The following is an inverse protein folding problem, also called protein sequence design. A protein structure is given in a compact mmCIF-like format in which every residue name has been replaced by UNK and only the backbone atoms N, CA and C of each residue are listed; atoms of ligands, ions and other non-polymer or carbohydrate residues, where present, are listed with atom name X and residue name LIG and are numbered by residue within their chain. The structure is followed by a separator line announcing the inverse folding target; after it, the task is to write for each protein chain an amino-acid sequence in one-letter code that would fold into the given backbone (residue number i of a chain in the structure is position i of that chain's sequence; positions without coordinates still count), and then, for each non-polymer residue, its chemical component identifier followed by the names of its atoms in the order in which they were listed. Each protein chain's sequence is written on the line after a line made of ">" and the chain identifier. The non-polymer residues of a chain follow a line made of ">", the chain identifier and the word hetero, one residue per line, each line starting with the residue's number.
data_IF_327418952837
#
_entry.id   IF_327418952837
#
_cell.length_a   1.000
_cell.length_b   1.000
_cell.length_c   1.000
_cell.angle_alpha   90.00
_cell.angle_beta   90.00
_cell.angle_gamma   90.00
#
_symmetry.space_group_name_H-M   'P 1'
#
loop_
_entity.id
_entity.type
_entity.pdbx_description
1 polymer ?
#
# COMPACT_ATOMS: atom_id res chain seq x y z
N UNK A 1 12.51 8.32 7.43
CA UNK A 1 12.19 7.11 5.96
C UNK A 1 13.51 6.13 5.79
N UNK A 2 14.62 6.65 5.05
CA UNK A 2 15.73 6.57 4.51
C UNK A 2 16.66 5.78 5.45
N UNK A 3 17.05 5.74 6.75
CA UNK A 3 17.64 5.12 7.50
C UNK A 3 17.29 3.87 7.69
N UNK A 4 15.71 3.54 8.09
CA UNK A 4 15.24 2.54 8.52
C UNK A 4 15.05 1.66 7.42
N UNK A 5 14.81 1.92 6.51
CA UNK A 5 14.87 1.17 4.90
C UNK A 5 16.35 1.04 4.89
N UNK A 6 17.16 1.53 4.89
CA UNK A 6 18.95 1.07 4.90
C UNK A 6 19.13 0.33 5.89
N UNK A 7 18.83 0.30 7.07
CA UNK A 7 19.00 -0.31 8.43
C UNK A 7 18.53 -2.03 7.47
N UNK A 8 17.52 -2.05 7.18
CA UNK A 8 16.65 -3.44 6.49
C UNK A 8 17.58 -3.92 5.32
N UNK A 9 18.04 -2.86 4.52
CA UNK A 9 19.15 -3.75 3.22
C UNK A 9 20.07 -4.05 3.80
N UNK A 10 21.08 -3.20 4.45
CA UNK A 10 22.36 -3.49 5.00
C UNK A 10 22.25 -5.01 5.61
N UNK A 11 21.29 -5.58 6.50
CA UNK A 11 21.08 -6.76 7.42
C UNK A 11 21.17 -7.86 6.34
N UNK A 12 20.81 -7.49 4.90
CA UNK A 12 21.32 -8.30 4.10
C UNK A 12 22.61 -9.24 3.98
N UNK A 13 23.00 -10.73 3.25
CA UNK A 13 24.15 -11.31 3.29
C UNK A 13 24.39 -12.30 2.35
N UNK A 14 23.03 -12.69 1.64
CA UNK A 14 22.91 -13.25 0.59
C UNK A 14 22.16 -12.66 -0.53
N UNK A 15 20.65 -12.26 -0.39
CA UNK A 15 20.05 -11.91 -1.76
C UNK A 15 19.02 -10.78 -0.90
N UNK A 16 18.50 -9.36 -1.74
CA UNK A 16 17.94 -8.74 -1.43
C UNK A 16 16.82 -8.60 -2.74
N UNK A 17 15.58 -9.12 -3.11
CA UNK A 17 14.34 -8.58 -4.09
C UNK A 17 13.40 -7.63 -3.56
N UNK A 18 13.64 -7.03 -4.67
CA UNK A 18 12.98 -5.32 -4.19
C UNK A 18 12.34 -4.95 -5.23
N UNK A 19 10.70 -4.94 -4.94
CA UNK A 19 9.28 -4.59 -5.90
C UNK A 19 8.76 -3.52 -5.51
N UNK A 20 9.12 -2.20 -5.90
CA UNK A 20 9.10 -0.97 -5.75
C UNK A 20 8.42 -0.12 -6.94
N UNK A 21 6.98 0.26 -7.17
CA UNK A 21 6.32 1.33 -7.54
C UNK A 21 7.01 2.25 -8.17
N UNK A 22 7.40 3.04 -7.03
CA UNK A 22 8.21 4.64 -7.61
C UNK A 22 9.53 4.60 -6.78
N UNK A 23 10.44 5.00 -7.61
CA UNK A 23 11.85 5.53 -7.41
C UNK A 23 12.39 6.19 -8.07
N UNK A 24 12.07 7.40 -6.87
CA UNK A 24 12.84 8.95 -7.78
C UNK A 24 13.28 9.68 -6.33
N UNK A 25 14.37 8.83 -5.81
CA UNK A 25 14.78 9.70 -4.75
C UNK A 25 16.07 10.57 -5.02
N UNK A 26 15.93 12.17 -4.33
CA UNK A 26 17.33 12.77 -4.13
C UNK A 26 17.98 12.61 -3.30
N UNK A 27 19.06 13.36 -3.32
CA UNK A 27 20.28 13.90 -2.34
C UNK A 27 20.31 13.01 -1.10
N UNK A 28 20.13 12.85 0.27
CA UNK A 28 20.32 12.50 0.74
C UNK A 28 19.53 11.26 1.08
N UNK A 29 18.18 11.38 0.64
CA UNK A 29 17.79 9.94 0.54
C UNK A 29 18.15 9.38 -0.58
N UNK A 30 18.71 9.71 -1.81
CA UNK A 30 19.33 8.91 -2.53
C UNK A 30 20.77 8.12 -2.34
N UNK A 31 21.42 9.11 -1.89
CA UNK A 31 22.65 8.76 -1.82
C UNK A 31 22.67 7.76 -0.37
N UNK A 32 21.89 7.39 0.42
CA UNK A 32 21.81 6.98 1.71
C UNK A 32 21.18 5.35 0.73
N UNK A 33 20.42 4.88 0.20
CA UNK A 33 20.21 4.06 -0.78
C UNK A 33 21.12 3.08 -1.50
N UNK A 34 21.68 4.09 -2.31
CA UNK A 34 22.51 3.34 -3.03
C UNK A 34 24.00 2.96 -2.15
N UNK A 35 24.21 4.02 -1.26
CA UNK A 35 25.37 2.97 -0.51
C UNK A 35 24.81 1.92 -0.26
N UNK A 36 23.63 1.59 0.25
CA UNK A 36 23.17 0.26 1.04
C UNK A 36 23.17 -0.57 -0.20
N UNK A 37 22.88 -0.68 -1.38
CA UNK A 37 22.88 -1.08 -2.41
C UNK A 37 24.43 -1.23 -2.72
N UNK A 38 25.04 -0.58 -3.30
CA UNK A 38 26.64 -0.97 -3.38
C UNK A 38 27.64 -1.46 -2.81
N UNK A 39 27.37 -1.41 -1.13
CA UNK A 39 27.30 -1.96 0.24
C UNK A 39 27.09 -3.38 -0.10
N UNK A 40 25.86 -3.62 -0.42
CA UNK A 40 25.42 -5.43 -0.51
C UNK A 40 26.20 -6.02 -1.52
N UNK A 41 25.91 -5.33 -2.56
CA UNK A 41 26.24 -5.84 -3.43
C UNK A 41 28.54 -5.83 -3.48
N UNK A 42 28.77 -5.47 -3.34
CA UNK A 42 30.06 -5.51 -2.44
C UNK A 42 30.64 -6.78 -1.60
N UNK A 43 29.45 -6.69 -0.54
CA UNK A 43 29.23 -7.76 0.33
C UNK A 43 28.97 -9.36 -0.22
N UNK A 44 28.77 -9.59 -2.00
CA UNK A 44 28.27 -10.18 -2.33
C UNK A 44 26.83 -10.37 -2.71
N UNK A 45 26.26 -9.54 -1.62
CA UNK A 45 24.87 -10.04 -1.88
C UNK A 45 24.20 -9.96 -3.59
N UNK A 46 23.34 -10.83 -3.70
CA UNK A 46 23.05 -10.92 -5.17
C UNK A 46 21.33 -9.68 -5.08
N UNK A 47 21.61 -8.51 -5.98
CA UNK A 47 20.14 -8.06 -5.60
C UNK A 47 19.69 -7.71 -7.14
N UNK A 48 18.51 -7.71 -6.97
CA UNK A 48 17.04 -7.89 -7.88
C UNK A 48 16.26 -7.06 -7.14
N UNK A 49 15.97 -5.33 -8.18
CA UNK A 49 15.23 -4.57 -8.56
C UNK A 49 14.29 -4.71 -9.50
N UNK A 50 13.12 -5.18 -9.46
CA UNK A 50 12.12 -4.70 -10.18
C UNK A 50 10.68 -3.43 -9.40
N UNK A 51 10.33 -3.10 -10.91
CA UNK A 51 10.06 -1.44 -11.03
C UNK A 51 8.97 -1.04 -11.96
N UNK A 52 8.12 -0.52 -11.47
CA UNK A 52 6.66 -0.35 -12.66
C UNK A 52 7.53 0.97 -13.76
N UNK A 53 7.49 0.62 -14.88
CA UNK A 53 8.20 1.54 -16.12
C UNK A 53 6.21 2.02 -16.69
N UNK A 54 6.90 3.45 -16.56
CA UNK A 54 5.87 4.42 -16.30
C UNK A 54 5.80 4.48 -17.82
N UNK A 55 4.45 4.53 -18.86
CA UNK A 55 4.55 5.25 -20.11
C UNK A 55 4.09 6.68 -20.80
N UNK A 56 4.24 6.83 -21.68
CA UNK A 56 3.51 8.30 -21.92
C UNK A 56 2.51 8.09 -22.39
N UNK A 57 1.46 8.30 -21.50
CA UNK A 57 -0.05 8.79 -22.09
C UNK A 57 -0.20 9.98 -23.00
N UNK A 58 -0.60 9.15 -24.14
CA UNK A 58 -1.29 10.07 -25.16
C UNK A 58 -2.77 11.42 -24.90
N UNK A 59 -2.71 11.57 -23.34
CA UNK A 59 -3.39 11.86 -23.07
C UNK A 59 -3.54 13.57 -22.05
N UNK A 60 -3.98 14.27 -22.60
CA UNK A 60 -4.30 15.76 -22.17
C UNK A 60 -4.49 15.58 -20.21
N UNK A 61 -4.03 14.97 -19.65
CA UNK A 61 -3.61 14.86 -18.10
C UNK A 61 -2.06 15.27 -18.04
N UNK A 62 -1.82 15.90 -16.85
CA UNK A 62 -0.32 15.83 -16.18
C UNK A 62 0.36 14.24 -16.51
N UNK A 63 1.07 13.99 -17.09
CA UNK A 63 1.97 12.58 -17.15
C UNK A 63 1.75 12.01 -16.07
N UNK A 64 2.35 11.11 -15.70
CA UNK A 64 2.32 10.01 -14.27
C UNK A 64 3.22 10.20 -14.44
N UNK A 65 4.56 9.98 -12.77
CA UNK A 65 5.71 11.04 -13.19
C UNK A 65 6.52 9.48 -13.36
N UNK A 66 7.38 9.88 -13.66
CA UNK A 66 8.55 9.06 -14.62
C UNK A 66 9.52 8.63 -13.55
N UNK A 67 9.70 7.59 -13.17
CA UNK A 67 11.35 6.71 -12.81
C UNK A 67 12.66 8.01 -13.04
N UNK A 68 13.28 7.70 -11.79
CA UNK A 68 14.38 8.37 -12.13
C UNK A 68 15.29 7.58 -12.35
N UNK A 69 15.55 7.14 -14.03
CA UNK A 69 16.59 6.36 -15.22
C UNK A 69 17.98 6.51 -14.97
N UNK A 70 18.68 7.68 -14.36
CA UNK A 70 19.88 8.10 -14.03
C UNK A 70 19.84 7.26 -12.64
N UNK A 71 19.08 7.20 -11.74
CA UNK A 71 19.40 6.48 -10.36
C UNK A 71 19.09 5.20 -10.83
N UNK A 72 18.83 4.52 -11.92
CA UNK A 72 18.19 2.93 -11.91
C UNK A 72 19.84 2.63 -12.78
N UNK A 73 20.10 3.90 -13.54
CA UNK A 73 21.33 3.24 -14.50
C UNK A 73 22.20 3.43 -13.29
N UNK A 74 22.35 4.26 -12.13
CA UNK A 74 23.65 3.77 -11.37
C UNK A 74 23.74 2.46 -10.67
N UNK A 75 22.69 2.54 -10.05
CA UNK A 75 21.94 1.02 -9.54
C UNK A 75 22.65 -0.07 -10.58
N UNK A 76 22.44 -0.27 -11.73
CA UNK A 76 22.86 -1.15 -12.25
C UNK A 76 24.48 -1.16 -12.48
N UNK A 77 25.05 0.02 -12.76
CA UNK A 77 26.65 -0.11 -12.58
C UNK A 77 26.61 -0.56 -11.74
N UNK A 78 26.60 -0.24 -10.70
CA UNK A 78 26.97 -1.17 -9.15
C UNK A 78 26.44 -2.21 -9.20
N UNK A 79 26.10 -3.13 -9.75
CA UNK A 79 26.46 -4.55 -9.98
C UNK A 79 24.52 -5.24 -9.47
N UNK A 80 23.83 -3.89 -9.73
CA UNK A 80 22.13 -4.27 -9.39
C UNK A 80 21.71 -4.63 -10.32
N UNK A 81 20.91 -5.90 -10.63
CA UNK A 81 20.36 -6.08 -11.76
C UNK A 81 18.68 -5.95 -11.65
N UNK A 82 18.04 -5.32 -12.41
CA UNK A 82 17.31 -4.31 -12.99
C UNK A 82 16.61 -4.81 -13.69
N UNK A 83 14.99 -5.19 -13.64
CA UNK A 83 13.74 -5.53 -14.48
C UNK A 83 12.73 -4.22 -14.47
N UNK A 84 12.42 -3.40 -15.54
CA UNK A 84 11.57 -2.93 -15.64
C UNK A 84 10.31 -3.50 -15.79
N UNK A 85 8.73 -3.53 -15.19
CA UNK A 85 7.42 -3.88 -15.43
C UNK A 85 6.83 -2.91 -16.17
N UNK A 86 6.45 -3.21 -17.57
CA UNK A 86 5.29 -2.40 -18.14
C UNK A 86 3.92 -2.00 -17.38
N UNK A 87 3.47 -0.62 -16.65
CA UNK A 87 2.33 -0.19 -16.34
C UNK A 87 1.27 -0.35 -16.91
N UNK A 88 0.80 -0.45 -18.24
CA UNK A 88 -0.16 -0.92 -18.98
C UNK A 88 -0.22 -2.03 -19.69
N UNK A 89 -1.89 -2.14 -19.29
CA UNK A 89 -3.10 -1.76 -18.78
C UNK A 89 -2.90 -1.27 -17.40
N UNK A 90 -2.39 -2.43 -16.30
CA UNK A 90 -1.91 -2.53 -15.27
C UNK A 90 -1.21 -2.49 -14.72
N UNK A 91 -0.93 -1.50 -13.34
CA UNK A 91 0.92 -1.22 -12.41
C UNK A 91 1.30 -2.24 -12.15
N UNK A 92 2.54 -2.12 -11.75
CA UNK A 92 3.54 -2.50 -10.76
C UNK A 92 3.06 -1.98 -9.72
N UNK A 93 2.22 -2.65 -8.70
CA UNK A 93 2.40 -1.23 -7.76
C UNK A 93 2.82 -1.89 -5.99
N UNK A 94 3.76 -2.61 -6.06
CA UNK A 94 4.26 -3.50 -5.06
C UNK A 94 5.00 -2.36 -4.27
N UNK A 95 5.14 -2.68 -3.25
CA UNK A 95 6.28 -1.56 -2.46
C UNK A 95 6.64 -2.60 -0.98
N UNK A 96 7.49 -3.45 -1.77
CA UNK A 96 8.10 -4.77 -0.59
C UNK A 96 9.73 -4.86 -0.93
N UNK A 97 10.63 -5.57 0.31
CA UNK A 97 11.86 -6.53 -0.25
C UNK A 97 11.82 -8.03 0.82
N UNK A 98 12.46 -8.33 -0.55
CA UNK A 98 12.54 -9.84 0.62
C UNK A 98 14.01 -9.52 0.95
N UNK A 99 14.17 -10.00 2.18
CA UNK A 99 16.02 -10.16 2.62
C UNK A 99 16.20 -11.65 2.78
N UNK A 100 17.35 -12.15 2.45
CA UNK A 100 17.67 -13.13 2.53
C UNK A 100 17.04 -14.57 2.66
N UNK A 101 15.45 -14.28 1.85
CA UNK A 101 14.27 -15.36 2.15
C UNK A 101 14.01 -15.93 3.64
N UNK A 102 13.99 -14.70 4.35
CA UNK A 102 14.13 -14.63 6.05
C UNK A 102 13.32 -13.99 6.34
N UNK A 103 13.31 -12.68 5.41
CA UNK A 103 12.34 -11.81 6.12
C UNK A 103 11.93 -10.45 5.04
N UNK A 104 10.91 -10.05 5.49
CA UNK A 104 9.83 -8.93 4.50
C UNK A 104 10.17 -7.51 5.05
N UNK A 105 10.07 -6.87 4.08
CA UNK A 105 9.75 -5.08 4.76
C UNK A 105 8.69 -4.63 3.26
N UNK A 106 7.75 -4.15 3.64
CA UNK A 106 6.80 -4.12 3.02
C UNK A 106 5.50 -3.13 3.82
N UNK A 107 4.84 -2.31 2.69
CA UNK A 107 3.98 -1.39 3.49
C UNK A 107 3.19 -0.62 1.82
N UNK A 108 2.63 0.43 2.34
CA UNK A 108 2.24 1.56 1.36
C UNK A 108 3.41 2.36 0.65
N UNK A 109 4.74 2.50 1.63
CA UNK A 109 5.60 3.31 1.27
C UNK A 109 5.83 3.43 -0.35
N UNK A 110 6.26 4.37 -0.98
CA UNK A 110 6.61 4.53 -2.29
C UNK A 110 7.94 5.10 -1.99
N UNK A 111 9.11 4.87 -2.60
CA UNK A 111 10.66 5.05 -2.48
C UNK A 111 10.81 7.10 -3.14
N UNK A 112 10.30 7.93 -2.86
CA UNK A 112 10.48 9.31 -3.07
C UNK A 112 10.72 10.29 -2.11
N UNK A 113 11.17 11.28 -2.12
CA UNK A 113 10.88 12.33 -1.27
C UNK A 113 9.72 12.76 -0.54
N UNK A 114 8.84 12.95 -1.68
CA UNK A 114 7.61 13.36 -0.84
C UNK A 114 6.79 12.10 -0.09
N UNK A 115 6.89 10.94 -0.58
CA UNK A 115 6.53 9.78 0.39
C UNK A 115 7.04 10.19 1.51
N UNK A 116 8.44 10.06 1.71
CA UNK A 116 9.34 9.91 2.78
C UNK A 116 8.91 11.40 3.87
N UNK A 117 8.58 12.48 3.21
CA UNK A 117 8.36 13.74 4.03
C UNK A 117 7.04 14.11 4.15
N UNK A 118 5.93 13.71 3.17
CA UNK A 118 5.03 14.44 3.26
C UNK A 118 3.45 13.50 3.05
N UNK A 119 3.99 12.23 3.21
CA UNK A 119 2.46 11.38 3.11
C UNK A 119 3.16 10.34 4.65
N UNK A 120 1.45 10.64 4.78
CA UNK A 120 1.24 9.52 5.75
C UNK A 120 1.74 8.18 5.18
N UNK A 121 2.30 7.24 5.76
CA UNK A 121 2.67 5.74 5.66
C UNK A 121 2.63 4.66 6.42
N UNK A 122 2.48 3.61 6.23
CA UNK A 122 2.68 2.80 6.74
C UNK A 122 3.75 1.47 6.52
N UNK A 123 4.50 0.70 7.25
CA UNK A 123 5.53 0.13 6.80
C UNK A 123 5.27 -1.30 7.90
N UNK A 124 5.31 -2.44 7.71
CA UNK A 124 5.99 -3.70 8.25
C UNK A 124 6.87 -4.35 8.13
N UNK A 125 7.66 -4.93 9.17
CA UNK A 125 8.98 -5.57 8.70
C UNK A 125 8.93 -7.16 9.65
N UNK A 126 8.25 -8.08 8.83
CA UNK A 126 8.07 -9.23 9.09
C UNK A 126 9.41 -11.11 9.52
N UNK A 127 9.61 -10.77 9.77
CA UNK A 127 10.52 -12.45 10.23
C UNK A 127 9.70 -13.42 10.27
N UNK A 128 9.96 -13.75 8.85
CA UNK A 128 9.51 -14.98 9.01
C UNK A 128 10.04 -15.63 7.35
N UNK A 129 10.53 -17.18 7.62
CA UNK A 129 11.04 -17.44 6.36
C UNK A 129 9.94 -18.08 5.24
N UNK A 130 8.11 -17.98 6.08
CA UNK A 130 7.57 -18.90 5.31
C UNK A 130 6.39 -17.93 4.62
N UNK A 131 6.59 -16.57 5.41
CA UNK A 131 6.29 -15.41 4.28
C UNK A 131 7.03 -14.97 3.66
N UNK A 132 8.03 -14.65 3.92
CA UNK A 132 9.31 -14.40 3.01
C UNK A 132 9.40 -15.14 1.55
N UNK A 133 9.30 -16.97 2.06
CA UNK A 133 8.84 -17.59 0.58
C UNK A 133 7.41 -17.46 0.15
N UNK A 134 6.73 -16.79 0.27
CA UNK A 134 5.10 -16.12 -0.43
C UNK A 134 5.60 -14.75 -1.19
N UNK A 135 6.55 -14.01 -0.20
CA UNK A 135 6.57 -13.16 -1.12
C UNK A 135 7.72 -13.26 -2.35
N UNK A 136 8.63 -13.80 -2.51
CA UNK A 136 9.78 -15.00 -3.35
C UNK A 136 9.19 -15.06 -4.54
N UNK A 137 8.37 -16.22 -4.27
CA UNK A 137 7.06 -16.57 -5.29
C UNK A 137 6.64 -15.79 -6.21
N UNK A 138 6.18 -14.48 -5.61
CA UNK A 138 5.30 -13.40 -6.33
C UNK A 138 6.08 -12.78 -7.06
N UNK A 139 7.43 -11.99 -6.69
CA UNK A 139 8.22 -11.93 -6.76
C UNK A 139 8.87 -12.60 -8.24
N UNK A 140 9.22 -13.65 -7.55
CA UNK A 140 9.79 -14.87 -8.94
C UNK A 140 8.90 -14.54 -10.13
N UNK A 141 7.92 -14.89 -9.82
CA UNK A 141 6.81 -14.92 -11.48
C UNK A 141 6.69 -13.45 -12.04
N UNK A 142 6.54 -12.53 -11.26
CA UNK A 142 6.93 -11.14 -11.90
C UNK A 142 8.22 -11.40 -12.35
N UNK A 143 9.25 -11.60 -12.30
CA UNK A 143 10.64 -11.58 -12.24
C UNK A 143 10.43 -12.00 -14.16
N UNK A 144 9.81 -13.45 -14.07
CA UNK A 144 10.34 -14.26 -15.08
C UNK A 144 9.54 -13.60 -16.24
N UNK A 145 8.00 -13.60 -15.98
CA UNK A 145 7.18 -12.94 -16.85
C UNK A 145 6.55 -11.60 -16.17
N UNK A 146 7.45 -10.44 -16.58
CA UNK A 146 6.64 -9.15 -16.17
C UNK A 146 5.33 -8.79 -16.79
N UNK A 147 4.19 -9.64 -17.16
CA UNK A 147 3.28 -9.65 -17.17
C UNK A 147 2.02 -9.51 -15.81
N UNK A 148 1.77 -8.61 -15.08
CA UNK A 148 0.83 -7.83 -14.06
C UNK A 148 -0.68 -8.63 -14.20
N UNK A 149 -1.12 -8.25 -14.97
CA UNK A 149 -2.49 -9.40 -15.35
C UNK A 149 -2.45 -11.02 -14.83
N UNK A 150 -1.41 -11.45 -15.26
CA UNK A 150 -0.87 -13.31 -14.42
C UNK A 150 0.08 -13.25 -12.95
N UNK A 151 0.31 -12.30 -12.66
CA UNK A 151 0.78 -12.29 -11.30
C UNK A 151 -0.27 -12.93 -10.06
N UNK A 152 0.29 -13.23 -9.35
CA UNK A 152 -0.77 -13.40 -7.34
C UNK A 152 -1.52 -14.32 -7.96
N UNK A 153 -1.54 -15.27 -9.06
CA UNK A 153 -2.49 -16.12 -8.88
C UNK A 153 -2.60 -17.59 -7.87
N UNK A 154 -1.75 -17.14 -6.73
CA UNK A 154 -1.33 -18.84 -5.99
C UNK A 154 -2.24 -17.89 -4.24
N UNK A 155 -2.24 -19.05 -3.34
CA UNK A 155 -2.95 -19.22 -2.08
C UNK A 155 -1.86 -19.11 -0.73
N UNK A 156 -1.94 -18.19 -0.29
CA UNK A 156 -0.66 -17.71 1.11
C UNK A 156 -1.42 -18.32 2.46
N UNK A 157 -1.23 -19.34 3.05
CA UNK A 157 -2.01 -19.89 4.01
C UNK A 157 -1.91 -18.68 5.34
N UNK A 158 -2.53 -18.72 6.75
CA UNK A 158 -2.42 -18.24 7.78
C UNK A 158 -1.19 -19.03 7.99
N UNK A 159 -0.46 -17.98 8.45
CA UNK A 159 1.03 -18.47 9.56
C UNK A 159 1.24 -17.91 10.82
N UNK A 160 1.37 -18.38 11.93
CA UNK A 160 1.53 -17.94 13.22
C UNK A 160 3.19 -17.71 13.18
N UNK A 161 2.96 -16.57 13.63
CA UNK A 161 4.92 -15.72 14.44
C UNK A 161 5.04 -16.27 15.36
N UNK A 162 6.40 -15.82 15.97
CA UNK A 162 6.87 -16.43 17.48
C UNK A 162 6.05 -15.48 18.70
N UNK A 163 5.39 -14.52 18.56
CA UNK A 163 4.72 -14.06 19.23
C UNK A 163 3.66 -14.03 19.35
N UNK A 164 3.06 -15.06 18.92
CA UNK A 164 1.15 -15.25 18.79
C UNK A 164 0.69 -14.84 17.36
N UNK A 165 0.74 -13.60 16.86
CA UNK A 165 0.32 -12.77 15.68
C UNK A 165 0.16 -13.79 14.83
N UNK A 166 -0.90 -14.06 14.24
CA UNK A 166 -0.96 -14.49 12.80
C UNK A 166 -1.50 -13.17 11.64
N UNK A 167 -0.64 -14.25 10.15
CA UNK A 167 -0.25 -13.14 9.32
C UNK A 167 -0.78 -14.47 8.25
N UNK A 168 -1.18 -13.79 7.03
CA UNK A 168 -0.93 -14.30 5.60
C UNK A 168 -0.89 -12.76 4.41
N UNK A 169 -0.35 -13.17 3.52
CA UNK A 169 -0.10 -12.56 2.57
C UNK A 169 -1.11 -12.34 1.74
N UNK A 170 -2.09 -11.25 0.57
CA UNK A 170 -2.50 -11.67 -0.76
C UNK A 170 -1.94 -10.82 -1.29
N UNK A 171 -1.74 -11.15 -2.78
CA UNK A 171 -1.05 -10.90 -4.01
C UNK A 171 -1.89 -10.37 -5.39
N UNK A 172 -2.56 -9.36 -5.66
CA UNK A 172 -3.26 -8.81 -7.00
C UNK A 172 -2.20 -8.73 -7.94
N UNK A 173 -3.40 -9.14 -9.12
CA UNK A 173 -4.44 -9.13 -9.40
C UNK A 173 -5.36 -10.59 -9.06
N UNK A 174 -4.15 -11.39 -8.85
CA UNK A 174 -5.01 -12.54 -8.63
C UNK A 174 -5.40 -13.41 -7.34
N UNK A 175 -5.69 -12.95 -6.08
CA UNK A 175 -6.41 -13.08 -5.13
C UNK A 175 -6.91 -11.64 -5.02
N UNK A 176 -7.23 -10.45 -5.87
CA UNK A 176 -8.07 -9.47 -5.56
C UNK A 176 -9.99 -10.00 -5.28
N UNK A 177 -10.10 -10.23 -5.56
CA UNK A 177 -11.50 -11.01 -4.98
C UNK A 177 -11.33 -11.53 -3.93
N UNK A 178 -10.32 -12.24 -3.93
CA UNK A 178 -10.17 -13.01 -2.29
C UNK A 178 -9.74 -11.74 -1.05
N UNK A 179 -9.00 -10.67 -1.07
CA UNK A 179 -8.59 -10.17 -0.48
C UNK A 179 -9.92 -9.01 -0.25
N UNK A 180 -10.76 -8.58 -0.95
CA UNK A 180 -11.74 -8.00 -1.14
C UNK A 180 -13.20 -8.18 -0.36
N UNK A 181 -13.14 -9.42 -0.62
CA UNK A 181 -14.14 -10.14 0.01
C UNK A 181 -13.62 -10.90 1.47
N UNK A 182 -12.51 -10.85 1.97
CA UNK A 182 -12.27 -10.93 3.12
C UNK A 182 -12.15 -9.58 3.77
N UNK A 183 -11.67 -8.87 3.44
CA UNK A 183 -12.10 -7.04 4.25
C UNK A 183 -13.54 -7.25 4.29
N UNK A 184 -14.20 -6.97 3.69
CA UNK A 184 -15.37 -7.01 3.42
C UNK A 184 -16.27 -7.91 4.46
N UNK A 185 -15.73 -8.97 4.83
CA UNK A 185 -16.02 -9.92 6.26
C UNK A 185 -15.98 -9.64 7.05
N UNK A 186 -14.85 -9.25 7.28
CA UNK A 186 -14.24 -8.50 8.59
C UNK A 186 -14.78 -7.16 8.95
N UNK A 187 -15.12 -6.33 7.86
CA UNK A 187 -16.18 -5.45 8.54
C UNK A 187 -17.56 -5.72 8.69
N UNK A 188 -17.95 -6.53 8.13
CA UNK A 188 -19.83 -7.26 8.88
C UNK A 188 -19.20 -7.89 10.00
N UNK A 189 -18.36 -8.52 10.16
CA UNK A 189 -18.63 -9.31 11.29
C UNK A 189 -17.62 -8.81 12.47
N UNK A 190 -17.69 -7.21 11.92
CA UNK A 190 -17.14 -6.25 13.38
C UNK A 190 -18.25 -6.18 14.42
N UNK A 191 -17.47 -6.41 15.63
CA UNK A 191 -18.44 -6.19 16.69
C UNK A 191 -18.24 -4.92 17.55
N UNK A 192 -16.57 -4.52 17.85
CA UNK A 192 -16.27 -3.30 18.62
C UNK A 192 -16.07 -1.90 17.61
N UNK A 193 -15.30 -2.42 16.28
CA UNK A 193 -14.69 -1.06 15.91
C UNK A 193 -13.97 -1.60 14.27
N UNK A 194 -13.95 -0.16 13.37
CA UNK A 194 -14.05 -0.21 12.65
C UNK A 194 -12.90 0.84 12.13
N UNK A 195 -12.20 1.33 11.43
CA UNK A 195 -11.15 2.39 11.34
C UNK A 195 -10.41 1.85 9.99
N UNK A 196 -10.54 3.18 9.04
CA UNK A 196 -10.06 2.94 7.80
C UNK A 196 -8.65 4.11 7.44
N UNK A 197 -7.95 4.05 6.93
CA UNK A 197 -7.21 5.08 6.27
C UNK A 197 -6.84 4.64 4.85
N UNK A 198 -7.15 5.51 4.05
CA UNK A 198 -6.91 4.98 2.44
C UNK A 198 -7.01 6.06 1.51
N UNK A 199 -6.02 6.48 0.89
CA UNK A 199 -6.18 7.73 0.23
C UNK A 199 -7.84 7.87 -0.62
N UNK A 200 -8.52 6.62 -1.77
CA UNK A 200 -9.50 6.56 -1.98
C UNK A 200 -9.96 5.39 -1.30
N UNK A 201 -11.50 5.07 -1.26
CA UNK A 201 -12.43 3.86 -0.93
C UNK A 201 -13.19 3.94 -1.87
N UNK A 202 -13.25 3.31 -2.86
CA UNK A 202 -13.82 2.78 -4.11
C UNK A 202 -14.52 1.59 -4.40
N UNK A 203 -13.55 0.85 -3.59
CA UNK A 203 -14.17 -0.97 -3.72
C UNK A 203 -15.24 -1.09 -3.71
N UNK A 204 -16.04 -1.95 -4.35
CA UNK A 204 -17.57 -1.50 -4.80
C UNK A 204 -17.97 -2.61 -3.26
N UNK A 205 -17.33 -4.02 -2.92
CA UNK A 205 -18.40 -4.85 -2.00
C UNK A 205 -17.49 -4.03 -0.96
N UNK A 206 -16.27 -3.48 -0.60
CA UNK A 206 -15.99 -2.63 0.79
C UNK A 206 -16.68 -1.71 1.32
N UNK A 207 -17.25 -0.56 -0.04
CA UNK A 207 -17.67 0.46 0.29
C UNK A 207 -19.36 0.00 0.69
N UNK A 208 -19.87 -0.91 -0.13
CA UNK A 208 -21.04 -1.62 0.91
C UNK A 208 -21.53 -1.85 2.10
N UNK A 209 -20.50 -3.09 2.65
CA UNK A 209 -20.03 -3.41 3.84
C UNK A 209 -20.02 -2.08 5.01
N UNK A 210 -19.11 -1.39 4.32
CA UNK A 210 -19.15 -0.11 5.50
C UNK A 210 -20.28 0.74 5.62
N UNK A 211 -20.73 0.87 4.63
CA UNK A 211 -22.29 1.52 4.17
C UNK A 211 -23.53 0.54 5.45
N UNK A 212 -23.64 -0.43 5.09
CA UNK A 212 -23.81 -1.38 5.94
C UNK A 212 -23.86 -1.47 7.36
N UNK A 213 -22.49 -1.55 7.70
CA UNK A 213 -21.72 -1.19 9.17
C UNK A 213 -22.60 -0.12 9.98
N UNK A 214 -22.44 1.63 9.01
CA UNK A 214 -22.82 2.45 9.47
C UNK A 214 -24.28 3.03 9.31
N UNK A 215 -25.18 1.91 8.95
CA UNK A 215 -26.54 2.17 8.70
C UNK A 215 -26.70 1.02 9.97
N UNK A 216 -26.63 0.05 9.98
CA UNK A 216 -26.44 -0.52 11.86
C UNK A 216 -26.29 0.08 13.39
N UNK A 217 -25.62 0.70 13.17
CA UNK A 217 -25.15 1.95 14.49
C UNK A 217 -24.53 0.90 15.53
N UNK A 218 -23.86 -0.42 15.59
CA UNK A 218 -23.57 -1.12 16.27
C UNK A 218 -21.96 -1.22 16.49
N UNK A 219 -21.02 -0.67 15.43
CA UNK A 219 -20.08 -0.26 15.78
C UNK A 219 -19.21 0.92 15.67
N UNK A 220 -18.36 1.25 16.44
CA UNK A 220 -17.55 2.43 16.68
C UNK A 220 -16.83 2.57 15.16
N UNK A 221 -17.11 3.18 14.25
CA UNK A 221 -16.69 3.84 12.57
C UNK A 221 -15.84 4.89 12.89
N UNK A 222 -14.58 5.21 12.33
CA UNK A 222 -13.84 6.50 12.17
C UNK A 222 -13.00 6.10 10.69
N UNK A 223 -12.29 7.26 10.38
CA UNK A 223 -11.33 6.62 9.21
C UNK A 223 -11.04 8.55 8.45
N UNK A 224 -9.82 8.49 7.80
CA UNK A 224 -9.21 9.47 6.98
C UNK A 224 -9.31 8.90 5.76
N UNK A 225 -9.28 10.03 4.77
CA UNK A 225 -9.47 9.49 2.88
C UNK A 225 -8.69 10.80 2.89
N UNK A 226 -7.86 10.92 1.43
CA UNK A 226 -7.66 12.19 0.28
C UNK A 226 -8.83 12.77 -0.03
N UNK A 227 -9.53 14.00 0.54
CA UNK A 227 -10.59 14.27 -0.25
C UNK A 227 -10.32 15.08 -1.52
N UNK A 228 -9.33 15.19 -2.04
CA UNK A 228 -8.57 15.79 -2.96
C UNK A 228 -8.67 14.67 -4.21
N UNK A 229 -8.50 13.66 -3.77
CA UNK A 229 -8.50 12.19 -4.93
C UNK A 229 -9.79 12.01 -4.86
N UNK A 230 -10.51 12.05 -4.04
CA UNK A 230 -11.71 11.44 -3.89
C UNK A 230 -12.56 12.50 -4.68
N UNK A 231 -12.66 13.95 -4.66
CA UNK A 231 -13.33 14.34 -5.21
C UNK A 231 -13.13 14.31 -6.79
N UNK A 232 -11.85 14.47 -7.22
CA UNK A 232 -11.60 13.14 -8.55
C UNK A 232 -12.28 11.80 -8.83
N UNK A 233 -12.22 11.41 -8.47
CA UNK A 233 -13.35 9.96 -8.28
C UNK A 233 -14.52 10.10 -8.64
N UNK A 234 -14.78 10.91 -7.71
CA UNK A 234 -16.62 11.46 -7.91
C UNK A 234 -17.16 12.34 -9.14
N UNK A 235 -16.34 12.68 -9.23
CA UNK A 235 -16.56 13.54 -10.92
C UNK A 235 -15.92 12.47 -11.86
N UNK A 236 -15.45 11.43 -11.84
CA UNK A 236 -15.53 10.30 -12.96
C UNK A 236 -16.50 9.42 -13.06
N UNK A 237 -16.82 9.18 -11.54
CA UNK A 237 -18.61 8.02 -11.08
C UNK A 237 -19.83 9.15 -11.86
N UNK A 238 -19.41 10.45 -11.63
CA UNK A 238 -20.79 11.23 -12.19
C UNK A 238 -20.84 11.34 -13.68
N UNK A 239 -19.22 11.24 -14.29
CA UNK A 239 -19.68 10.75 -15.76
C UNK A 239 -19.81 9.65 -16.43
N UNK A 240 -19.36 8.31 -15.48
CA UNK A 240 -19.64 6.95 -15.65
C UNK A 240 -20.82 6.20 -15.11
N UNK A 241 -22.02 6.65 -15.57
CA UNK A 241 -23.35 6.27 -14.94
C UNK A 241 -23.26 4.98 -14.40
N UNK A 242 -22.82 3.75 -14.97
CA UNK A 242 -23.10 2.63 -14.04
C UNK A 242 -22.49 2.74 -12.54
N UNK A 243 -21.51 3.85 -12.08
CA UNK A 243 -21.21 4.17 -10.76
C UNK A 243 -21.89 5.21 -9.76
N UNK A 244 -22.16 6.08 -10.54
CA UNK A 244 -23.08 6.67 -9.51
C UNK A 244 -24.10 6.07 -7.95
N UNK A 245 -24.09 5.33 -8.23
CA UNK A 245 -24.67 4.47 -6.61
C UNK A 245 -23.40 4.56 -5.71
N UNK A 246 -22.45 4.51 -6.25
CA UNK A 246 -20.69 4.74 -5.28
C UNK A 246 -20.93 6.04 -4.87
N UNK A 247 -21.19 6.92 -5.39
CA UNK A 247 -21.11 8.83 -4.93
C UNK A 247 -22.35 8.78 -3.35
N UNK A 248 -23.46 7.92 -3.62
CA UNK A 248 -25.10 7.87 -2.41
C UNK A 248 -23.46 7.10 -1.41
N UNK A 249 -23.61 6.08 -1.80
CA UNK A 249 -22.84 5.05 -0.66
C UNK A 249 -21.63 5.94 0.80
N UNK A 250 -20.69 6.44 -0.43
CA UNK A 250 -19.57 7.13 0.38
C UNK A 250 -20.23 8.15 1.14
N UNK A 251 -20.87 9.09 0.41
CA UNK A 251 -21.73 10.29 1.33
C UNK A 251 -22.42 9.60 2.61
N UNK A 252 -22.86 8.75 2.68
CA UNK A 252 -23.40 8.06 3.28
C UNK A 252 -22.77 7.42 4.93
N UNK A 253 -21.23 6.56 4.01
CA UNK A 253 -20.26 6.36 5.31
C UNK A 253 -19.67 7.60 5.95
N UNK A 254 -19.25 8.76 4.61
CA UNK A 254 -19.17 10.03 5.75
C UNK A 254 -19.61 10.74 6.92
N UNK A 255 -20.76 10.80 6.29
CA UNK A 255 -21.79 11.52 7.15
C UNK A 255 -22.25 10.97 8.07
N UNK A 256 -22.04 9.56 8.50
CA UNK A 256 -22.50 8.93 9.52
C UNK A 256 -21.50 8.21 10.83
N UNK A 257 -20.38 8.61 9.74
CA UNK A 257 -18.84 7.98 10.88
C UNK A 257 -18.21 9.25 10.77
N UNK A 258 -17.00 9.35 11.96
CA UNK A 258 -16.45 10.06 12.05
C UNK A 258 -14.65 9.65 11.23
N UNK A 259 -15.19 11.04 10.20
CA UNK A 259 -13.85 11.03 9.06
C UNK A 259 -13.17 12.33 8.60
N UNK A 260 -11.54 12.36 9.23
CA UNK A 260 -11.03 13.13 8.54
C UNK A 260 -10.23 12.92 7.16
N UNK A 261 -10.71 14.67 6.48
CA UNK A 261 -10.71 14.50 4.85
C UNK A 261 -9.54 15.41 4.67
N UNK A 262 -7.98 14.53 4.18
CA UNK A 262 -6.79 15.56 4.14
C UNK A 262 -7.49 16.00 2.65
N UNK A 263 -7.07 17.12 2.66
CA UNK A 263 -6.80 17.92 1.20
C UNK A 263 -5.44 18.65 1.01
N UNK A 264 -5.23 17.19 -0.33
CA UNK A 264 -3.36 17.31 -0.75
C UNK A 264 -3.80 18.32 -2.01
N UNK A 265 -2.68 18.34 -2.24
CA UNK A 265 -2.27 19.21 -3.66
C UNK A 265 -2.99 18.53 -4.63
N UNK A 266 -3.39 19.42 -5.55
CA UNK A 266 -3.94 18.59 -6.99
C UNK A 266 -2.86 18.27 -7.25
N UNK A 267 -2.86 17.37 -8.50
CA UNK A 267 -1.52 16.85 -9.25
C UNK A 267 -1.01 17.41 -10.24
N UNK A 268 -0.44 18.23 -10.29
CA UNK A 268 0.29 18.48 -11.86
C UNK A 268 1.84 17.97 -12.16
N UNK A 269 2.58 18.85 -13.36
CA UNK A 269 3.64 18.42 -13.48
C UNK A 269 4.57 19.48 -12.68
N UNK A 270 5.73 18.50 -11.62
CA UNK A 270 6.27 19.18 -10.55
C UNK A 270 5.42 19.95 -9.49
N UNK A 271 4.48 19.43 -9.52
CA UNK A 271 3.51 19.94 -7.97
C UNK A 271 4.32 18.37 -6.55
N UNK A 272 4.19 19.25 -5.70
CA UNK A 272 4.43 18.49 -4.50
C UNK A 272 3.15 17.02 -4.28
N UNK A 273 3.99 15.92 -3.53
CA UNK A 273 3.04 14.89 -3.62
C UNK A 273 3.17 14.87 -2.08
N UNK A 274 1.76 15.30 -1.64
CA UNK A 274 1.43 15.02 0.15
C UNK A 274 0.16 14.08 -0.10
N UNK A 275 -0.53 13.62 -0.76
CA UNK A 275 -1.59 12.63 -0.54
C UNK A 275 -1.79 11.83 0.67
N UNK A 276 -2.64 11.57 1.15
CA UNK A 276 -2.85 10.56 2.10
C UNK A 276 -2.20 8.70 1.26
N UNK A 277 -1.59 8.62 2.21
CA UNK A 277 -0.86 7.28 1.57
C UNK A 277 -0.96 5.84 1.85
N UNK A 278 -1.32 6.18 3.30
CA UNK A 278 -1.01 4.67 4.47
C UNK A 278 -3.02 3.90 3.74
N UNK A 279 -2.70 2.53 3.81
CA UNK A 279 -3.60 2.01 3.18
C UNK A 279 -3.65 1.10 4.31
N UNK A 280 -4.83 0.88 5.34
CA UNK A 280 -5.00 0.25 6.67
C UNK A 280 -6.30 0.13 6.78
N UNK A 281 -7.03 -0.72 7.19
CA UNK A 281 -7.99 -1.48 7.73
C UNK A 281 -8.27 -2.46 8.63
N UNK A 282 -8.70 -1.75 10.01
CA UNK A 282 -8.45 -2.15 11.14
C UNK A 282 -10.20 -2.64 11.31
N UNK A 283 -10.77 -4.04 11.54
CA UNK A 283 -11.68 -4.44 11.66
C UNK A 283 -11.84 -5.87 13.16
N UNK A 284 -11.90 -4.56 13.96
CA UNK A 284 -10.94 -5.35 15.41
C UNK A 284 -10.09 -5.63 15.90
N UNK A 285 -9.56 -7.31 15.42
CA UNK A 285 -8.28 -7.25 15.99
C UNK A 285 -7.80 -7.84 14.54
N UNK A 286 -8.29 -7.81 13.41
CA UNK A 286 -7.44 -8.07 11.94
C UNK A 286 -7.68 -6.56 11.81
N UNK A 287 -6.33 -6.70 11.00
CA UNK A 287 -5.62 -5.69 10.30
C UNK A 287 -5.36 -6.11 8.99
N UNK A 288 -5.68 -4.82 8.08
CA UNK A 288 -5.08 -5.63 6.40
C UNK A 288 -4.35 -4.35 6.27
N UNK A 289 -2.88 -4.21 5.54
CA UNK A 289 -2.08 -3.22 5.33
C UNK A 289 -1.10 -3.37 3.97
N UNK A 290 -0.90 -2.44 3.54
CA UNK A 290 -0.23 -3.48 2.18
C UNK A 290 0.01 -1.74 1.22
N UNK A 291 -0.12 -1.89 0.02
CA UNK A 291 0.03 -1.57 -1.21
C UNK A 291 -1.29 -0.73 -1.86
N UNK A 292 -2.52 -1.50 -1.79
CA UNK A 292 -3.46 -1.84 -1.96
C UNK A 292 -4.20 -0.40 -1.82
N UNK A 293 -4.80 0.23 -2.69
CA UNK A 293 -5.72 1.39 -2.26
C UNK A 293 -7.36 0.30 -2.11
N UNK A 294 -8.34 0.87 -1.40
CA UNK A 294 -9.54 0.51 -0.95
C UNK A 294 -10.10 0.58 -2.32
N UNK A 295 -9.96 0.14 -3.50
CA UNK A 295 -10.23 0.72 -4.83
C UNK A 295 -10.07 -0.40 -6.24
N UNK A 296 -11.33 -0.44 -6.80
CA UNK A 296 -11.50 -1.16 -7.84
C UNK A 296 -9.97 -1.08 -8.67
N UNK A 297 -9.52 -0.09 -8.66
CA UNK A 297 -8.03 -0.04 -9.94
C UNK A 297 -7.37 -1.21 -8.84
N UNK A 298 -6.93 -1.24 -7.86
CA UNK A 298 -5.90 -1.77 -7.15
C UNK A 298 -6.49 -3.56 -7.36
N UNK A 299 -7.92 -3.84 -7.63
CA UNK A 299 -7.92 -4.81 -7.79
C UNK A 299 -7.12 -5.95 -9.43
N UNK A 300 -6.78 -4.62 -10.10
CA UNK A 300 -6.27 -5.06 -11.49
C UNK A 300 -4.62 -5.02 -11.03
N UNK A 301 -4.59 -4.31 -10.55
CA UNK A 301 -2.98 -3.78 -10.28
C UNK A 301 -2.27 -4.98 -9.71
N UNK A 302 -0.94 -5.46 -9.81
CA UNK A 302 -0.37 -6.05 -8.78
C UNK A 302 0.17 -5.16 -7.53
N UNK A 303 -0.57 -5.89 -6.60
CA UNK A 303 -0.84 -5.26 -4.99
C UNK A 303 -0.65 -6.40 -4.02
N UNK A 304 0.39 -5.89 -3.03
CA UNK A 304 0.07 -6.69 -1.97
C UNK A 304 -0.22 -6.58 -0.91
N UNK A 305 -0.93 -7.27 0.32
CA UNK A 305 -1.90 -6.89 1.27
C UNK A 305 -1.24 -7.66 2.60
N UNK A 306 -1.02 -7.48 3.73
CA UNK A 306 -0.77 -8.29 4.98
C UNK A 306 -1.92 -8.29 5.59
N UNK A 307 -2.70 -9.32 5.55
CA UNK A 307 -3.91 -9.59 6.56
C UNK A 307 -3.01 -9.87 8.10
N UNK A 308 -3.31 -9.64 9.19
CA UNK A 308 -2.81 -9.71 10.76
C UNK A 308 -3.61 -9.94 11.22
N UNK A 309 -3.88 -10.77 12.47
CA UNK A 309 -4.98 -11.07 13.36
C UNK A 309 -3.89 -11.08 14.70
N UNK A 310 -4.15 -9.87 15.19
CA UNK A 310 -2.61 -8.99 16.73
C UNK A 310 -4.55 -7.90 16.87
N UNK A 311 -4.67 -8.09 18.53
CA UNK A 311 -5.35 -7.07 19.13
C UNK A 311 -4.40 -5.93 19.31
N UNK A 312 -2.84 -6.21 19.33
CA UNK A 312 -1.89 -5.46 19.95
C UNK A 312 -1.38 -4.52 18.47
N UNK A 313 -1.32 -5.10 17.37
CA UNK A 313 -1.18 -4.20 16.34
C UNK A 313 -2.72 -3.44 15.62
N UNK A 314 -3.53 -4.05 15.82
CA UNK A 314 -4.80 -3.52 15.95
C UNK A 314 -4.82 -2.45 16.32
N UNK A 315 -4.53 -2.32 17.75
CA UNK A 315 -4.50 -1.12 18.81
C UNK A 315 -4.05 0.08 18.39
N UNK A 316 -2.27 -0.46 17.57
CA UNK A 316 -1.51 0.32 16.98
C UNK A 316 -2.22 1.40 16.10
N UNK A 317 -2.76 0.04 15.05
CA UNK A 317 -3.13 1.06 13.97
C UNK A 317 -4.29 1.56 13.93
N UNK A 318 -4.85 1.63 15.04
CA UNK A 318 -6.28 2.26 15.28
C UNK A 318 -5.80 3.27 15.82
N UNK A 319 -5.05 3.60 16.52
CA UNK A 319 -4.48 4.84 17.01
C UNK A 319 -3.94 5.65 16.31
N UNK A 320 -3.22 5.39 15.38
CA UNK A 320 -2.46 6.00 14.46
C UNK A 320 -3.95 6.64 13.31
N UNK A 321 -4.22 5.92 12.71
CA UNK A 321 -5.81 6.07 12.26
C UNK A 321 -6.47 7.63 13.03
N UNK A 322 -7.10 6.84 14.05
CA UNK A 322 -7.64 7.96 14.46
C UNK A 322 -6.77 9.48 15.22
N UNK A 323 -5.33 9.06 15.55
CA UNK A 323 -4.40 10.81 15.37
C UNK A 323 -4.50 11.39 13.99
N UNK A 324 -4.76 10.65 12.86
CA UNK A 324 -4.23 11.06 11.52
C UNK A 324 -5.42 11.41 11.08
N UNK A 325 -6.71 10.92 11.15
CA UNK A 325 -8.63 11.55 11.07
C UNK A 325 -8.04 12.89 11.70
N UNK A 326 -7.72 12.96 13.35
CA UNK A 326 -8.11 14.60 14.30
C UNK A 326 -7.21 15.22 13.51
N UNK A 327 -5.85 15.00 12.76
CA UNK A 327 -5.07 16.20 12.14
C UNK A 327 -6.16 17.11 11.26
N UNK A 328 -6.59 16.28 9.96
CA UNK A 328 -7.88 16.24 8.98
C UNK A 328 -9.07 16.54 9.25
N UNK A 329 -9.26 16.91 10.29
CA UNK A 329 -10.91 17.44 10.87
C UNK A 329 -11.88 16.32 11.23
N UNK A 330 -11.49 15.43 11.36
CA UNK A 330 -12.09 14.08 12.08
C UNK A 330 -12.61 14.27 13.40
N UNK A 331 -13.35 14.27 13.99
CA UNK A 331 -13.91 14.81 15.49
C UNK A 331 -13.18 14.28 16.58
N UNK A 332 -11.85 14.24 17.40
CA UNK A 332 -11.54 13.79 18.43
C UNK A 332 -12.23 12.47 19.11
N UNK A 333 -11.79 11.56 19.59
CA UNK A 333 -12.19 10.88 20.80
C UNK A 333 -12.49 11.31 22.25
N UNK A 334 -12.82 11.48 22.82
CA UNK A 334 -12.67 12.06 23.95
C UNK A 334 -12.02 10.91 24.90
N UNK A 335 -10.54 11.37 25.17
CA UNK A 335 -9.91 10.84 26.08
C UNK A 335 -10.44 9.86 27.01
N UNK A 336 -11.31 8.66 27.51
CA UNK A 336 -11.87 8.36 28.08
C UNK A 336 -10.78 7.67 28.95
N UNK A 337 -10.70 8.54 30.46
CA UNK A 337 -9.15 7.72 31.37
C UNK A 337 -9.19 6.83 31.54
#
# INVERSE_FOLDING_TARGET
>A
MAQRLATFLDGATRTLDVAIYDLRLEESPANTLMNSFASAVKRGVVVRLMFNQDHAQTIPVPPPPEIDWGFVERLRAAGVSVKPVPGVPDLMHHKYVVRDGLSVLTGSTNWTNDSWNREENVMLTIESTEIAADFALNFQGLWDKPVVATSGHFSAPWRSLGDGTRVRPYFCPGRSLKLVHAMSRSIASAERRIRVCSPVITSGPILGSLAEACAAQKVDIAGVYDATQMDEVQHQWAANGGSAWKIGAFKSVIAAARWGAKRSTPYAVGSVHDFMHAKILVADEYVYVGSFNLSHSGESNAENVIQVESQAIADICASYIDRVAARYGGAALPVTP
#
